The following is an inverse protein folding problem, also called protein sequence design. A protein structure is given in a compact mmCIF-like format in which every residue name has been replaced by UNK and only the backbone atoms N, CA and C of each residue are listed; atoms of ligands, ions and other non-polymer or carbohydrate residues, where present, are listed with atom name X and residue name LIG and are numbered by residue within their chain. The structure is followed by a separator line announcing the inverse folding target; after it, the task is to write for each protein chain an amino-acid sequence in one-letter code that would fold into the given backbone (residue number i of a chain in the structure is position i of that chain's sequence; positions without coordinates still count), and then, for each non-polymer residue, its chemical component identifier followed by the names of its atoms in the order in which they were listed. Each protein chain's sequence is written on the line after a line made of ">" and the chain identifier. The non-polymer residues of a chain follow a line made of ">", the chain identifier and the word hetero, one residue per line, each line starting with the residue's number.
data_IF_117513926339
#
_entry.id   IF_117513926339
#
_cell.length_a   1.000
_cell.length_b   1.000
_cell.length_c   1.000
_cell.angle_alpha   90.00
_cell.angle_beta   90.00
_cell.angle_gamma   90.00
#
_symmetry.space_group_name_H-M   'P 1'
#
loop_
_entity.id
_entity.type
_entity.pdbx_description
1 polymer ?
#
# COMPACT_ATOMS: atom_id res chain seq x y z
N UNK A 1 -30.50 2.34 30.34
CA UNK A 1 -30.19 3.42 29.51
C UNK A 1 -29.01 3.59 30.21
N UNK A 2 -27.78 3.52 29.81
CA UNK A 2 -26.39 3.92 30.02
C UNK A 2 -26.63 5.73 29.90
N UNK A 3 -26.13 6.18 31.18
CA UNK A 3 -26.52 7.87 31.09
C UNK A 3 -25.27 8.20 29.70
N UNK A 4 -25.80 9.44 29.34
CA UNK A 4 -24.81 10.26 28.26
C UNK A 4 -23.19 10.24 28.90
N UNK A 5 -22.97 10.63 30.48
CA UNK A 5 -21.86 11.06 31.13
C UNK A 5 -21.64 10.00 31.01
N UNK A 6 -21.74 8.34 31.07
CA UNK A 6 -20.72 7.27 31.50
C UNK A 6 -20.25 6.96 30.23
N UNK A 7 -20.80 7.69 28.84
CA UNK A 7 -20.65 7.55 27.33
C UNK A 7 -19.59 8.67 27.00
N UNK A 8 -19.83 8.88 28.26
CA UNK A 8 -18.23 10.19 27.61
C UNK A 8 -17.21 9.98 28.69
N UNK A 9 -17.14 9.24 29.97
CA UNK A 9 -16.17 8.76 30.61
C UNK A 9 -15.74 7.78 29.73
N UNK A 10 -16.26 6.45 29.24
CA UNK A 10 -16.49 5.67 28.44
C UNK A 10 -15.18 5.94 27.20
N UNK A 11 -15.36 6.88 26.54
CA UNK A 11 -14.76 7.83 25.23
C UNK A 11 -13.50 8.41 25.86
N UNK A 12 -13.25 8.56 26.95
CA UNK A 12 -12.49 8.87 27.67
C UNK A 12 -10.92 7.69 27.91
N UNK A 13 -11.30 7.16 28.48
CA UNK A 13 -10.57 5.79 28.72
C UNK A 13 -10.42 5.34 27.85
N UNK A 14 -10.63 4.92 26.59
CA UNK A 14 -10.42 4.29 25.65
C UNK A 14 -8.64 4.32 25.60
N UNK A 15 -7.57 3.48 25.39
CA UNK A 15 -6.60 3.31 25.10
C UNK A 15 -6.39 3.70 23.71
N UNK A 16 -5.59 4.10 23.35
CA UNK A 16 -4.77 5.35 22.60
C UNK A 16 -4.07 4.34 21.46
N UNK A 17 -4.90 3.40 21.14
CA UNK A 17 -4.60 2.22 19.69
C UNK A 17 -4.00 3.10 18.88
N UNK A 18 -2.39 2.60 18.07
CA UNK A 18 -1.29 2.59 16.97
C UNK A 18 -1.54 1.74 16.22
N UNK A 19 -2.16 2.22 15.12
CA UNK A 19 -1.76 1.09 13.77
C UNK A 19 -1.11 1.50 12.54
N UNK A 20 -0.11 0.77 11.99
CA UNK A 20 0.33 1.09 10.67
C UNK A 20 -0.32 0.54 9.80
N UNK A 21 -1.31 1.30 8.81
CA UNK A 21 -2.18 0.48 7.89
C UNK A 21 -1.57 0.35 6.78
N UNK A 22 -0.31 0.58 5.86
CA UNK A 22 -0.02 0.43 4.57
C UNK A 22 1.61 0.20 5.00
N UNK A 23 1.78 -1.12 4.59
CA UNK A 23 3.24 -1.55 5.02
C UNK A 23 3.18 -2.66 3.74
N UNK A 24 4.40 -3.39 3.57
CA UNK A 24 4.70 -4.22 2.34
C UNK A 24 5.63 -5.38 2.86
N UNK A 25 5.82 -6.28 2.28
CA UNK A 25 6.00 -7.55 2.76
C UNK A 25 6.96 -8.22 1.84
N UNK A 26 7.68 -9.07 1.66
CA UNK A 26 8.36 -9.64 0.82
C UNK A 26 7.29 -10.60 -0.59
N UNK A 27 6.14 -10.69 -0.55
CA UNK A 27 5.01 -10.87 -0.94
C UNK A 27 4.98 -9.80 -2.39
N UNK A 28 5.61 -8.58 -2.23
CA UNK A 28 5.99 -7.72 -3.20
C UNK A 28 7.04 -6.68 -2.99
N UNK A 29 7.19 -6.17 -3.03
CA UNK A 29 8.72 -5.05 -2.82
C UNK A 29 9.30 -4.56 -1.01
N UNK A 30 8.55 -5.39 -0.59
CA UNK A 30 9.26 -5.38 1.13
C UNK A 30 10.36 -6.20 1.30
N UNK A 31 10.95 -6.18 2.36
CA UNK A 31 12.39 -6.57 2.49
C UNK A 31 11.94 -7.64 3.61
N UNK A 32 11.10 -7.74 4.26
CA UNK A 32 10.37 -8.47 4.76
C UNK A 32 9.48 -9.13 4.90
N UNK A 33 9.87 -10.82 5.40
CA UNK A 33 8.19 -11.64 5.65
C UNK A 33 7.66 -11.15 6.43
N UNK A 34 5.78 -11.45 6.67
CA UNK A 34 5.44 -11.02 7.29
C UNK A 34 5.67 -11.37 8.95
N UNK A 35 5.91 -12.03 9.49
CA UNK A 35 6.70 -12.38 10.42
C UNK A 35 7.95 -11.37 11.33
N UNK A 36 8.67 -11.10 10.19
CA UNK A 36 9.60 -10.13 10.58
C UNK A 36 8.86 -8.70 10.52
N UNK A 37 8.02 -8.45 9.75
CA UNK A 37 7.28 -7.22 9.97
C UNK A 37 6.51 -7.41 11.11
N UNK A 38 5.48 -8.28 11.55
CA UNK A 38 5.19 -8.52 12.61
C UNK A 38 6.07 -7.75 14.17
N UNK A 39 7.13 -8.43 14.28
CA UNK A 39 8.19 -8.97 15.29
C UNK A 39 8.56 -7.20 15.07
N UNK A 40 8.84 -6.59 14.25
CA UNK A 40 9.12 -4.99 13.79
C UNK A 40 7.96 -4.50 14.86
N UNK A 41 6.80 -4.46 14.15
CA UNK A 41 5.24 -3.55 15.06
C UNK A 41 5.69 -3.61 16.14
N UNK A 42 5.68 -4.63 16.82
CA UNK A 42 5.17 -4.98 18.19
C UNK A 42 6.94 -4.47 18.68
N UNK A 43 7.58 -4.62 18.34
CA UNK A 43 9.48 -3.68 19.14
C UNK A 43 8.48 -2.54 18.97
N UNK A 44 8.50 -1.83 17.79
CA UNK A 44 7.83 -0.23 17.98
C UNK A 44 6.50 0.36 18.63
N UNK A 45 5.79 -0.98 19.41
CA UNK A 45 4.51 -0.49 20.06
C UNK A 45 3.52 -0.11 19.13
N UNK A 46 3.26 -0.80 18.42
CA UNK A 46 2.24 -0.74 17.40
C UNK A 46 1.24 -1.63 18.12
N UNK A 47 -0.24 -1.54 17.98
CA UNK A 47 -0.98 -2.52 18.68
C UNK A 47 -1.45 -3.23 17.47
N UNK A 48 -1.21 -2.70 15.86
CA UNK A 48 -1.98 -3.29 15.07
C UNK A 48 -0.87 -2.78 13.30
N UNK A 49 -0.93 -3.75 12.34
CA UNK A 49 -0.65 -3.42 11.47
C UNK A 49 -1.26 -4.53 10.00
N UNK A 50 -1.74 -3.54 8.73
CA UNK A 50 -1.90 -4.13 7.62
C UNK A 50 -0.69 -4.37 6.42
N UNK A 51 -1.19 -5.48 5.99
CA UNK A 51 -0.04 -5.50 4.87
C UNK A 51 -0.73 -5.33 3.71
N UNK A 52 0.22 -4.66 2.99
CA UNK A 52 -1.03 -4.29 1.78
C UNK A 52 0.12 -4.32 0.45
N UNK A 53 0.60 -5.28 0.62
CA UNK A 53 1.37 -5.60 -0.52
C UNK A 53 0.90 -5.17 -2.45
N UNK A 54 1.82 -4.48 -3.10
CA UNK A 54 1.70 -4.45 -3.77
C UNK A 54 0.78 -5.34 -5.19
N UNK A 55 -0.06 -5.38 -5.61
CA UNK A 55 -1.02 -6.56 -6.73
C UNK A 55 -0.67 -7.93 -5.87
N UNK A 56 -0.87 -8.47 -4.88
CA UNK A 56 -0.74 -9.00 -4.26
C UNK A 56 -1.46 -9.56 -2.83
N UNK A 57 -1.87 -10.79 -2.56
CA UNK A 57 -2.71 -11.39 -1.60
C UNK A 57 -2.29 -12.86 -1.62
N UNK A 58 -1.32 -13.00 -1.97
CA UNK A 58 -1.03 -14.85 -1.82
C UNK A 58 -0.05 -14.86 -0.14
N UNK A 59 0.12 -13.67 0.66
CA UNK A 59 0.27 -13.63 1.96
C UNK A 59 -0.84 -13.91 2.67
N UNK A 60 -2.17 -13.23 2.22
CA UNK A 60 -3.34 -13.42 3.72
C UNK A 60 -3.62 -14.95 3.97
N UNK A 61 -3.39 -16.06 3.62
CA UNK A 61 -2.88 -17.44 3.84
C UNK A 61 -2.44 -17.66 5.00
N UNK A 62 -1.06 -16.60 5.26
CA UNK A 62 -0.34 -16.75 6.22
C UNK A 62 -0.96 -16.18 7.82
N UNK A 63 -1.82 -15.23 7.41
CA UNK A 63 -2.24 -14.23 8.14
C UNK A 63 -3.46 -14.45 9.54
N UNK A 64 -2.87 -15.54 10.48
CA UNK A 64 -3.92 -15.76 11.18
C UNK A 64 -3.42 -15.32 12.96
N UNK A 65 -4.62 -14.36 13.22
CA UNK A 65 -4.83 -13.34 14.03
C UNK A 65 -4.79 -14.03 15.55
N UNK A 66 -4.94 -15.09 15.86
CA UNK A 66 -5.06 -15.84 16.81
C UNK A 66 -3.39 -16.36 17.79
N UNK A 67 -2.22 -15.90 16.39
CA UNK A 67 -1.19 -16.17 16.37
C UNK A 67 -0.19 -15.12 16.71
N UNK A 68 -0.79 -13.66 17.10
CA UNK A 68 0.03 -12.85 16.80
C UNK A 68 -0.72 -12.01 17.92
N UNK A 69 0.92 -11.48 18.97
CA UNK A 69 -0.17 -10.13 19.79
C UNK A 69 -0.71 -8.96 19.76
N UNK A 70 -0.42 -8.78 18.23
CA UNK A 70 -1.01 -7.32 17.85
C UNK A 70 -2.41 -7.84 16.46
N UNK A 71 -2.67 -6.69 16.50
CA UNK A 71 -4.19 -6.53 15.41
C UNK A 71 -2.90 -7.13 13.83
N UNK A 72 -3.35 -8.17 13.08
CA UNK A 72 -2.57 -8.22 11.72
C UNK A 72 -3.71 -8.00 10.89
N UNK A 73 -3.80 -7.65 9.58
CA UNK A 73 -4.74 -7.18 8.96
C UNK A 73 -4.71 -7.45 7.17
N UNK A 74 -5.16 -7.98 6.47
CA UNK A 74 -5.43 -8.52 5.40
C UNK A 74 -5.48 -7.57 4.49
N UNK A 75 -4.39 -6.86 3.62
CA UNK A 75 -5.13 -5.82 2.95
C UNK A 75 -4.10 -5.80 1.61
N UNK A 76 -4.55 -4.96 0.65
CA UNK A 76 -3.87 -4.82 -1.06
C UNK A 76 -3.75 -3.67 -1.04
N UNK A 77 -2.53 -3.49 -1.41
CA UNK A 77 -2.54 -2.24 -2.68
C UNK A 77 -2.71 -2.14 -4.38
N UNK A 78 -3.37 -2.20 -4.74
CA UNK A 78 -3.75 -1.96 -6.29
C UNK A 78 -3.22 -0.81 -6.97
N UNK A 79 -2.37 -1.21 -8.05
CA UNK A 79 -1.48 -0.10 -8.87
C UNK A 79 -2.77 0.38 -10.04
N UNK A 80 -3.33 1.25 -9.52
CA UNK A 80 -4.08 1.76 -10.85
C UNK A 80 -4.07 2.79 -11.65
N UNK A 81 -4.50 3.22 -12.87
CA UNK A 81 -4.39 4.31 -13.68
C UNK A 81 -5.76 5.31 -13.81
N UNK A 82 -5.76 6.89 -13.74
CA UNK A 82 -6.79 7.62 -14.14
C UNK A 82 -6.15 8.95 -14.45
N UNK A 83 -7.10 9.05 -15.49
CA UNK A 83 -6.52 10.50 -15.90
C UNK A 83 -5.03 11.10 -16.47
N UNK A 84 -4.71 10.06 -17.05
CA UNK A 84 -3.10 10.00 -17.17
C UNK A 84 -2.13 10.01 -15.70
N UNK A 85 -2.44 10.03 -14.63
CA UNK A 85 -1.98 9.03 -13.73
C UNK A 85 -1.86 7.66 -12.98
N UNK A 86 -0.83 7.61 -12.69
CA UNK A 86 -0.75 6.60 -11.20
C UNK A 86 -2.04 6.51 -10.09
N UNK A 87 -2.26 5.64 -9.82
CA UNK A 87 -3.33 6.07 -8.69
C UNK A 87 -3.03 4.58 -7.64
N UNK A 88 -3.20 4.39 -6.85
CA UNK A 88 -2.82 3.42 -5.85
C UNK A 88 -4.11 3.63 -5.16
N UNK A 89 -4.83 2.13 -4.64
CA UNK A 89 -6.16 1.80 -3.88
C UNK A 89 -5.92 0.96 -3.14
N UNK A 90 -6.37 0.92 -1.64
CA UNK A 90 -5.67 0.33 -0.89
C UNK A 90 -6.88 -0.53 -0.56
N UNK A 91 -7.50 -2.08 -0.48
CA UNK A 91 -8.18 -2.86 0.09
C UNK A 91 -7.63 -3.30 1.03
N UNK A 92 -8.92 -3.34 1.97
CA UNK A 92 -8.65 -3.88 3.46
C UNK A 92 -10.01 -4.66 3.32
N UNK A 93 -9.59 -5.57 3.24
CA UNK A 93 -10.39 -7.19 3.68
C UNK A 93 -11.78 -7.10 5.14
N UNK A 94 -12.73 -7.33 5.18
CA UNK A 94 -13.72 -6.87 5.73
C UNK A 94 -13.82 -8.48 7.03
N UNK A 95 -12.81 -9.61 6.69
CA UNK A 95 -13.15 -10.71 7.23
C UNK A 95 -14.74 -11.26 7.86
N UNK A 96 -15.62 -10.87 7.20
CA UNK A 96 -16.43 -11.49 6.88
C UNK A 96 -17.15 -12.86 6.29
N UNK A 97 -16.07 -13.50 5.90
CA UNK A 97 -15.94 -14.53 5.35
C UNK A 97 -16.29 -14.59 3.72
N UNK A 98 -16.41 -13.92 3.35
CA UNK A 98 -16.94 -13.54 2.19
C UNK A 98 -15.45 -14.02 0.76
N UNK A 99 -15.87 -14.30 -0.55
CA UNK A 99 -15.48 -14.90 -1.56
C UNK A 99 -14.46 -13.54 -2.29
N UNK A 100 -13.17 -13.87 -2.21
CA UNK A 100 -12.16 -12.96 -2.65
C UNK A 100 -11.18 -13.42 -4.49
N UNK A 101 -11.83 -15.07 -4.49
CA UNK A 101 -11.29 -15.58 -5.62
C UNK A 101 -11.37 -14.60 -6.75
N UNK A 102 -12.37 -13.93 -7.30
CA UNK A 102 -12.31 -12.86 -8.29
C UNK A 102 -10.94 -12.00 -8.23
N UNK A 103 -10.81 -11.18 -6.88
CA UNK A 103 -9.67 -10.34 -6.92
C UNK A 103 -8.59 -11.24 -7.15
N UNK A 104 -8.16 -12.42 -5.97
CA UNK A 104 -6.59 -13.74 -6.68
C UNK A 104 -6.85 -13.75 -8.03
N UNK A 105 -7.62 -13.99 -8.47
CA UNK A 105 -7.96 -14.68 -9.85
C UNK A 105 -6.85 -13.18 -10.79
N UNK A 106 -8.02 -12.44 -10.54
CA UNK A 106 -7.31 -10.91 -11.09
C UNK A 106 -5.95 -10.64 -10.92
N UNK A 107 -5.57 -10.44 -10.01
CA UNK A 107 -3.85 -10.43 -9.01
C UNK A 107 -3.16 -11.33 -9.94
N UNK A 108 -3.18 -12.17 -9.86
CA UNK A 108 -2.39 -13.46 -10.58
C UNK A 108 -2.14 -13.01 -11.86
N UNK A 109 -2.75 -12.68 -12.94
CA UNK A 109 -2.89 -12.26 -13.87
C UNK A 109 -2.32 -11.35 -14.16
N UNK A 110 -2.26 -9.78 -13.16
CA UNK A 110 -1.66 -8.67 -12.87
C UNK A 110 -0.26 -8.97 -13.20
N UNK A 111 0.15 -9.76 -12.22
CA UNK A 111 1.55 -10.60 -11.87
C UNK A 111 2.18 -10.92 -12.92
N UNK A 112 1.28 -11.72 -13.64
CA UNK A 112 1.99 -12.19 -15.12
C UNK A 112 2.31 -10.79 -15.99
N UNK A 113 1.49 -9.75 -16.70
CA UNK A 113 1.71 -9.00 -17.19
C UNK A 113 2.36 -7.88 -16.91
N UNK A 114 2.97 -7.85 -15.40
CA UNK A 114 3.81 -7.54 -14.82
C UNK A 114 5.24 -7.92 -15.58
N UNK A 115 5.34 -8.95 -15.63
CA UNK A 115 6.78 -10.14 -16.08
C UNK A 115 6.91 -9.84 -17.51
N UNK A 116 5.84 -9.74 -18.38
CA UNK A 116 6.05 -9.17 -19.89
C UNK A 116 6.77 -7.29 -19.77
N UNK A 117 6.15 -6.91 -18.93
CA UNK A 117 6.71 -5.52 -18.62
C UNK A 117 8.54 -5.29 -18.31
N UNK A 118 8.83 -6.02 -17.32
CA UNK A 118 10.00 -5.85 -16.58
C UNK A 118 10.71 -6.17 -18.18
N UNK A 119 10.73 -7.62 -19.13
CA UNK A 119 11.55 -7.76 -20.26
C UNK A 119 11.70 -6.60 -21.03
N UNK A 120 10.48 -5.94 -21.32
CA UNK A 120 10.20 -4.32 -21.84
C UNK A 120 11.46 -3.48 -21.69
N UNK A 121 11.59 -3.18 -20.25
CA UNK A 121 12.19 -2.57 -19.30
C UNK A 121 13.56 -2.37 -19.71
N UNK A 122 14.22 -4.06 -19.38
CA UNK A 122 15.27 -4.61 -19.99
C UNK A 122 15.94 -4.06 -21.38
N UNK A 123 15.21 -3.99 -22.57
CA UNK A 123 15.66 -3.67 -23.68
C UNK A 123 15.44 -2.18 -23.49
N UNK A 124 14.70 -1.39 -23.16
CA UNK A 124 15.08 -0.05 -22.80
C UNK A 124 16.22 0.32 -22.45
N UNK A 125 16.85 -0.43 -21.34
CA UNK A 125 17.76 0.17 -20.32
C UNK A 125 19.26 -0.25 -21.04
N UNK A 126 19.06 -0.99 -22.12
CA UNK A 126 20.29 -1.60 -22.78
C UNK A 126 20.72 -0.24 -23.79
N UNK A 127 19.83 0.43 -23.93
CA UNK A 127 19.80 1.80 -24.80
C UNK A 127 20.93 2.81 -23.89
N UNK A 128 20.96 2.69 -22.75
CA UNK A 128 22.07 3.51 -21.69
C UNK A 128 22.94 2.90 -20.97
N UNK A 129 23.67 1.99 -21.84
CA UNK A 129 24.35 0.96 -21.28
C UNK A 129 24.43 0.09 -20.05
N UNK A 130 22.76 0.00 -19.53
CA UNK A 130 22.61 -1.00 -18.26
C UNK A 130 21.88 -2.05 -19.09
N UNK A 131 22.40 -3.16 -18.99
CA UNK A 131 22.71 -4.93 -19.19
C UNK A 131 22.41 -5.59 -18.35
N UNK A 132 21.08 -5.46 -17.46
CA UNK A 132 20.52 -6.44 -16.72
C UNK A 132 20.26 -7.49 -17.14
N UNK A 133 19.74 -8.62 -16.17
CA UNK A 133 18.84 -9.60 -17.42
C UNK A 133 17.20 -9.98 -16.42
N UNK A 134 16.53 -10.37 -16.95
CA UNK A 134 15.40 -10.87 -16.42
C UNK A 134 15.69 -11.94 -15.23
N UNK A 135 16.74 -12.46 -14.98
CA UNK A 135 17.27 -13.69 -14.29
C UNK A 135 17.46 -12.55 -12.55
N UNK A 136 18.56 -12.10 -13.03
CA UNK A 136 19.00 -10.75 -12.03
C UNK A 136 18.09 -10.49 -11.16
N UNK A 137 16.69 -10.22 -11.95
CA UNK A 137 15.78 -8.73 -11.23
C UNK A 137 14.90 -10.07 -10.41
N UNK A 138 14.27 -11.50 -11.14
CA UNK A 138 13.78 -12.12 -10.61
C UNK A 138 14.26 -12.04 -9.16
N UNK A 139 15.41 -12.68 -9.13
CA UNK A 139 16.41 -13.01 -7.99
C UNK A 139 16.49 -11.66 -6.96
N UNK A 140 15.94 -11.18 -6.67
CA UNK A 140 15.60 -9.66 -5.84
C UNK A 140 14.26 -9.61 -5.72
N UNK A 141 13.37 -10.35 -6.27
CA UNK A 141 11.93 -10.37 -5.85
C UNK A 141 11.44 -11.75 -5.24
N UNK A 142 10.94 -11.77 -4.19
CA UNK A 142 10.20 -13.11 -3.33
C UNK A 142 8.97 -13.25 -3.78
N UNK A 143 8.04 -11.82 -4.34
CA UNK A 143 6.83 -11.88 -4.99
C UNK A 143 6.70 -11.27 -6.09
N UNK A 144 5.67 -10.09 -6.07
CA UNK A 144 5.15 -9.42 -6.81
C UNK A 144 6.40 -8.62 -7.73
N UNK A 145 7.28 -8.92 -8.77
CA UNK A 145 8.13 -8.21 -9.14
C UNK A 145 7.63 -6.75 -9.64
N UNK A 146 8.52 -5.81 -9.05
CA UNK A 146 8.25 -4.19 -9.37
C UNK A 146 9.63 -3.26 -9.61
N UNK A 147 9.67 -2.24 -9.99
CA UNK A 147 10.69 -1.34 -10.10
C UNK A 147 11.84 -1.55 -9.25
N UNK A 148 11.34 -1.24 -8.01
CA UNK A 148 12.61 -1.13 -7.04
C UNK A 148 13.26 -2.84 -6.93
N UNK A 149 12.73 -3.80 -7.90
CA UNK A 149 13.75 -4.61 -7.72
C UNK A 149 14.89 -4.39 -9.16
N UNK A 150 14.52 -3.77 -9.98
CA UNK A 150 15.38 -3.70 -11.37
C UNK A 150 16.49 -2.70 -10.78
N UNK A 151 16.06 -1.64 -9.98
CA UNK A 151 16.70 -0.79 -9.52
C UNK A 151 17.99 -1.58 -8.12
N UNK A 152 17.34 -2.72 -7.55
CA UNK A 152 17.81 -3.54 -6.72
C UNK A 152 18.98 -4.11 -7.49
N UNK A 153 18.64 -4.94 -8.63
CA UNK A 153 19.76 -5.92 -9.56
C UNK A 153 20.57 -5.45 -10.63
N UNK A 154 20.03 -4.05 -10.57
CA UNK A 154 21.28 -2.65 -11.45
C UNK A 154 22.17 -2.48 -10.38
N UNK A 155 21.89 -2.02 -8.75
CA UNK A 155 22.84 -1.38 -8.20
C UNK A 155 23.71 -2.71 -7.22
N UNK A 156 23.33 -4.20 -7.80
CA UNK A 156 23.91 -5.25 -7.24
C UNK A 156 25.01 -5.66 -8.19
N UNK A 157 24.76 -5.33 -9.66
CA UNK A 157 25.18 -5.59 -10.91
C UNK A 157 26.62 -4.06 -11.29
N UNK A 158 26.04 -3.24 -10.58
CA UNK A 158 27.43 -2.30 -11.36
C UNK A 158 27.65 -1.41 -9.91
N UNK A 159 28.52 -2.43 -8.78
CA UNK A 159 28.58 -1.52 -7.83
C UNK A 159 29.85 -0.11 -8.06
N UNK A 160 30.39 -0.02 -8.89
CA UNK A 160 31.44 0.82 -8.80
C UNK A 160 30.91 2.34 -10.02
N UNK A 161 29.83 1.69 -10.33
CA UNK A 161 28.67 2.99 -10.82
C UNK A 161 28.29 3.92 -10.02
N UNK A 162 28.26 3.87 -8.56
CA UNK A 162 27.71 4.40 -7.37
C UNK A 162 26.69 4.70 -7.33
N UNK A 163 25.28 3.72 -8.42
CA UNK A 163 24.06 3.59 -8.72
C UNK A 163 23.16 3.79 -6.97
N UNK A 164 22.40 4.73 -7.34
CA UNK A 164 21.29 4.88 -5.53
C UNK A 164 20.18 4.62 -6.82
N UNK A 165 19.02 3.90 -5.61
CA UNK A 165 17.24 3.43 -6.31
C UNK A 165 16.81 5.13 -6.97
N UNK A 166 17.04 6.03 -5.99
CA UNK A 166 16.75 7.09 -6.20
C UNK A 166 17.60 7.90 -7.52
N UNK A 167 18.30 7.51 -7.53
CA UNK A 167 18.93 7.98 -9.20
C UNK A 167 18.72 7.10 -9.98
N UNK A 168 18.45 5.95 -10.31
CA UNK A 168 17.64 5.05 -10.99
C UNK A 168 16.16 5.25 -11.66
N UNK A 169 15.66 5.64 -10.18
CA UNK A 169 13.97 6.33 -10.68
C UNK A 169 14.32 7.85 -11.21
N UNK A 170 14.83 8.37 -10.69
CA UNK A 170 15.05 10.22 -10.94
C UNK A 170 15.67 9.77 -12.76
N UNK A 171 16.29 9.19 -13.16
CA UNK A 171 16.65 9.32 -14.86
C UNK A 171 16.45 8.25 -15.67
N UNK A 172 15.35 7.30 -15.38
CA UNK A 172 15.50 5.89 -15.81
C UNK A 172 14.15 5.09 -15.89
N UNK A 173 13.44 4.61 -14.54
CA UNK A 173 12.83 3.68 -14.40
C UNK A 173 11.50 4.35 -13.66
N UNK A 174 11.83 5.67 -12.97
CA UNK A 174 10.68 6.86 -12.35
C UNK A 174 9.58 7.19 -13.74
N UNK A 175 8.62 7.51 -13.07
CA UNK A 175 7.60 8.16 -13.52
C UNK A 175 7.71 9.34 -14.83
N UNK A 176 7.49 9.28 -16.25
CA UNK A 176 7.51 9.84 -17.40
C UNK A 176 8.90 9.34 -17.73
N UNK A 177 10.18 8.53 -17.03
CA UNK A 177 11.43 8.57 -17.52
C UNK A 177 11.57 7.60 -19.03
N UNK A 178 13.29 7.86 -19.44
CA UNK A 178 12.84 7.01 -20.85
C UNK A 178 12.51 5.61 -20.82
N UNK A 179 13.05 5.03 -19.47
CA UNK A 179 12.80 3.45 -19.37
C UNK A 179 11.49 3.25 -18.99
N UNK A 180 10.43 4.28 -18.44
CA UNK A 180 9.35 4.19 -17.85
C UNK A 180 8.54 3.03 -18.74
N UNK A 181 7.83 2.41 -18.40
CA UNK A 181 6.43 1.41 -19.19
C UNK A 181 5.18 1.58 -17.94
N UNK A 182 4.07 2.73 -18.41
CA UNK A 182 3.32 2.05 -17.76
C UNK A 182 2.77 0.40 -17.10
N UNK A 183 1.89 0.52 -16.38
CA UNK A 183 1.65 -1.08 -16.00
C UNK A 183 0.38 -0.94 -17.15
N UNK A 184 -0.26 -2.05 -17.20
CA UNK A 184 -1.37 -2.23 -18.12
C UNK A 184 -2.78 -1.68 -17.52
N UNK A 185 -3.51 -0.53 -17.63
CA UNK A 185 -3.76 0.59 -17.23
C UNK A 185 -4.95 -0.25 -16.75
N UNK A 186 -5.59 -1.07 -15.57
CA UNK A 186 -6.35 -1.00 -14.88
C UNK A 186 -6.79 0.04 -14.27
N UNK A 187 -8.04 1.01 -14.72
CA UNK A 187 -8.67 2.29 -14.32
C UNK A 187 -8.91 1.87 -13.05
N UNK A 188 -8.96 2.65 -12.10
CA UNK A 188 -9.15 3.42 -10.60
C UNK A 188 -10.96 2.95 -10.69
N UNK A 189 -11.66 3.47 -11.03
CA UNK A 189 -12.63 2.80 -11.51
C UNK A 189 -13.22 1.42 -11.01
N UNK A 190 -13.00 0.72 -11.83
CA UNK A 190 -12.78 -0.75 -12.50
C UNK A 190 -12.50 -1.29 -10.58
N UNK A 191 -10.92 -0.94 -10.38
CA UNK A 191 -10.50 -1.34 -9.12
C UNK A 191 -10.96 -1.14 -7.96
N UNK A 192 -11.91 0.16 -7.83
CA UNK A 192 -12.62 0.51 -6.45
C UNK A 192 -13.42 -0.94 -6.42
N UNK A 193 -14.74 -0.75 -8.07
CA UNK A 193 -15.57 -1.76 -8.15
C UNK A 193 -15.11 -3.57 -7.42
N UNK A 194 -14.19 -4.03 -8.56
CA UNK A 194 -13.24 -4.84 -7.96
C UNK A 194 -13.09 -5.15 -6.60
N UNK A 195 -12.44 -4.78 -5.90
CA UNK A 195 -12.25 -4.42 -4.24
C UNK A 195 -13.49 -4.50 -3.63
N UNK A 196 -14.55 -4.16 -3.90
CA UNK A 196 -15.99 -3.92 -3.16
C UNK A 196 -16.60 -5.16 -3.44
N UNK A 197 -16.64 -5.99 -4.85
CA UNK A 197 -17.17 -6.87 -5.13
C UNK A 197 -16.22 -8.18 -4.52
N UNK A 198 -15.32 -7.57 -3.66
CA UNK A 198 -14.71 -8.91 -3.00
C UNK A 198 -14.42 -8.65 -1.53
N UNK A 199 -15.43 -7.93 -1.06
CA UNK A 199 -15.55 -7.81 0.47
C UNK A 199 -14.38 -7.01 0.92
N UNK A 200 -13.78 -5.69 0.11
CA UNK A 200 -12.80 -5.12 1.01
C UNK A 200 -13.50 -3.62 1.33
N UNK A 201 -12.85 -3.00 2.45
CA UNK A 201 -13.24 -1.70 2.62
C UNK A 201 -12.35 -1.27 1.56
N UNK A 202 -12.14 0.50 0.46
CA UNK A 202 -11.60 0.52 -0.42
C UNK A 202 -11.00 2.26 -0.03
N UNK A 203 -9.74 2.49 -0.29
CA UNK A 203 -9.41 3.35 0.59
C UNK A 203 -8.35 3.67 -0.85
N UNK A 204 -8.48 5.64 -1.24
CA UNK A 204 -7.22 6.12 -2.05
C UNK A 204 -5.68 6.61 -1.29
N UNK A 205 -4.99 5.30 -1.48
CA UNK A 205 -3.82 5.57 -0.74
C UNK A 205 -3.09 6.95 -1.23
N UNK A 206 -2.51 7.50 -0.66
CA UNK A 206 -1.09 9.00 -0.24
C UNK A 206 -1.55 9.72 -1.60
N UNK A 207 -2.96 10.68 -1.26
CA UNK A 207 -3.59 10.95 -2.64
C UNK A 207 -2.69 12.32 -3.00
N UNK A 208 -1.98 12.55 -2.22
CA UNK A 208 -0.47 13.94 -2.72
C UNK A 208 0.40 13.86 -3.59
N UNK A 209 0.32 12.39 -3.97
CA UNK A 209 1.65 11.60 -5.30
C UNK A 209 0.67 11.85 -6.26
N UNK A 210 -0.51 11.90 -6.35
CA UNK A 210 -1.45 12.19 -7.81
C UNK A 210 -0.95 13.45 -8.38
N UNK A 211 -0.33 13.79 -9.36
CA UNK A 211 0.21 15.20 -9.62
C UNK A 211 -0.92 15.61 -10.77
N UNK A 212 -1.76 14.62 -11.76
CA UNK A 212 -2.18 15.00 -12.96
C UNK A 212 -3.39 15.54 -12.87
N UNK A 213 -4.12 15.21 -11.64
CA UNK A 213 -5.25 15.79 -11.53
C UNK A 213 -5.90 15.85 -9.61
N UNK A 214 -7.08 16.61 -9.66
CA UNK A 214 -7.32 16.46 -8.03
C UNK A 214 -7.55 15.43 -7.18
N UNK A 215 -7.30 14.32 -6.55
CA UNK A 215 -7.88 13.34 -6.18
C UNK A 215 -8.82 13.51 -5.55
N UNK A 216 -9.89 14.67 -5.36
CA UNK A 216 -11.00 14.79 -4.81
C UNK A 216 -12.08 14.55 -5.70
N UNK A 217 -11.46 14.33 -7.20
CA UNK A 217 -12.63 14.02 -7.96
C UNK A 217 -13.15 12.42 -7.87
N UNK A 218 -12.00 11.34 -6.91
CA UNK A 218 -12.20 9.74 -6.75
C UNK A 218 -13.11 9.94 -5.89
N UNK A 219 -13.25 10.76 -4.97
CA UNK A 219 -14.37 10.93 -4.09
C UNK A 219 -16.40 10.42 -4.44
N UNK A 220 -16.18 11.04 -5.85
CA UNK A 220 -17.76 10.77 -6.43
C UNK A 220 -17.68 8.89 -6.95
N UNK A 221 -16.47 8.22 -6.65
CA UNK A 221 -16.49 7.10 -6.51
C UNK A 221 -17.23 6.39 -5.16
N UNK A 222 -17.72 5.28 -4.85
CA UNK A 222 -17.81 4.35 -4.08
C UNK A 222 -16.75 3.93 -3.07
N UNK A 223 -15.70 5.08 -2.66
CA UNK A 223 -14.77 4.81 -2.00
C UNK A 223 -15.12 5.11 -0.53
N UNK A 224 -13.91 3.89 0.66
CA UNK A 224 -14.80 4.11 1.98
C UNK A 224 -14.14 4.97 2.69
N UNK A 225 -12.99 5.64 2.32
CA UNK A 225 -11.69 6.26 3.39
C UNK A 225 -10.87 7.00 2.14
N UNK A 226 -9.47 7.46 2.69
CA UNK A 226 -8.65 8.07 2.05
C UNK A 226 -7.74 8.18 3.33
N UNK A 227 -6.65 7.73 2.85
CA UNK A 227 -5.13 7.63 3.53
C UNK A 227 -4.45 9.02 3.96
N UNK A 228 -5.15 9.95 4.50
CA UNK A 228 -5.05 11.34 5.08
C UNK A 228 -3.52 11.41 5.72
N UNK A 229 -3.46 10.39 6.39
CA UNK A 229 -2.21 10.35 7.20
C UNK A 229 -0.97 9.71 6.73
N UNK A 230 -0.17 10.31 6.45
CA UNK A 230 1.27 9.75 5.59
C UNK A 230 2.15 10.82 5.83
N UNK A 231 3.64 10.24 5.54
CA UNK A 231 4.41 10.99 5.56
C UNK A 231 4.98 12.14 4.47
N UNK A 232 3.55 13.33 4.71
CA UNK A 232 3.28 14.74 4.05
C UNK A 232 4.18 15.49 4.57
N UNK A 233 4.09 16.92 3.84
CA UNK A 233 4.80 17.92 4.65
C UNK A 233 4.06 19.12 5.28
N UNK A 234 3.65 19.16 6.55
CA UNK A 234 3.13 19.72 7.59
C UNK A 234 1.80 20.43 7.58
N UNK A 235 1.60 21.36 6.16
CA UNK A 235 1.06 22.34 5.79
C UNK A 235 -0.33 21.72 4.81
N UNK A 236 0.08 20.74 4.19
CA UNK A 236 -0.84 19.94 3.29
C UNK A 236 -1.43 18.89 3.30
N UNK A 237 -1.14 18.37 5.30
CA UNK A 237 -1.76 16.93 5.85
C UNK A 237 -3.23 17.44 6.02
N UNK A 238 -3.08 18.67 6.32
CA UNK A 238 -4.20 19.28 7.10
C UNK A 238 -5.68 19.28 5.89
N UNK A 239 -5.38 19.93 4.78
CA UNK A 239 -6.09 19.83 3.67
C UNK A 239 -6.88 18.60 3.37
N UNK A 240 -6.51 17.44 3.42
CA UNK A 240 -6.24 16.15 3.09
C UNK A 240 -7.25 15.83 4.26
N UNK A 241 -7.22 15.59 5.10
CA UNK A 241 -7.90 15.32 6.52
C UNK A 241 -9.06 15.88 6.84
N UNK A 242 -8.96 17.02 6.81
CA UNK A 242 -10.31 17.95 6.21
C UNK A 242 -11.11 17.23 5.57
N UNK A 243 -10.86 16.95 4.48
CA UNK A 243 -11.61 16.47 3.02
C UNK A 243 -12.40 15.64 3.31
N UNK A 244 -11.28 14.70 3.72
CA UNK A 244 -12.05 13.17 4.01
C UNK A 244 -13.32 13.21 5.36
N UNK A 245 -12.76 14.34 6.54
CA UNK A 245 -13.81 14.35 7.67
C UNK A 245 -14.75 15.15 6.72
N UNK A 246 -15.16 15.74 5.74
CA UNK A 246 -16.19 17.01 5.62
C UNK A 246 -17.22 15.82 4.38
N UNK A 247 -16.64 14.92 3.88
CA UNK A 247 -17.34 14.31 2.92
C UNK A 247 -17.25 12.09 3.78
N UNK A 248 -17.13 12.49 5.48
CA UNK A 248 -17.43 11.66 6.27
C UNK A 248 -17.32 10.39 5.34
N UNK A 249 -16.16 10.24 5.05
CA UNK A 249 -14.96 9.28 4.74
C UNK A 249 -14.06 9.02 5.99
N UNK A 250 -13.51 7.60 5.78
CA UNK A 250 -13.23 7.15 6.60
C UNK A 250 -11.53 7.77 6.46
N UNK A 251 -10.79 7.96 7.98
CA UNK A 251 -9.71 8.68 8.20
C UNK A 251 -8.59 7.16 7.55
N UNK A 252 -7.74 7.05 7.14
CA UNK A 252 -7.06 6.05 7.82
C UNK A 252 -5.07 6.91 7.51
N UNK A 253 -4.53 5.85 7.87
CA UNK A 253 -2.55 6.28 7.47
C UNK A 253 -2.05 5.08 7.98
N UNK A 254 -0.31 5.29 7.35
CA UNK A 254 0.15 4.28 7.13
C UNK A 254 1.27 5.06 7.23
N UNK A 255 2.42 4.08 7.21
CA UNK A 255 4.09 4.29 6.79
C UNK A 255 4.51 4.24 5.28
N UNK A 256 4.10 3.40 4.82
CA UNK A 256 3.86 2.77 3.33
C UNK A 256 5.86 2.23 3.27
N UNK A 257 6.20 1.41 4.50
CA UNK A 257 6.72 0.91 4.95
C UNK A 257 7.27 -0.25 4.04
N UNK A 258 8.77 -0.35 3.28
CA UNK A 258 9.11 -1.17 2.34
C UNK A 258 10.53 -1.98 2.69
N UNK A 259 10.78 -1.62 3.88
CA UNK A 259 12.19 -2.25 4.44
C UNK A 259 13.07 -1.51 5.26
N UNK A 260 14.18 -1.67 6.04
CA UNK A 260 14.60 -1.02 6.61
C UNK A 260 16.25 0.09 5.94
N UNK A 261 15.77 0.00 4.58
CA UNK A 261 16.75 0.31 3.64
C UNK A 261 16.19 2.13 2.68
N UNK A 262 14.78 1.50 3.33
CA UNK A 262 13.89 2.38 2.65
C UNK A 262 13.46 3.89 2.84
N UNK A 263 12.95 5.06 2.46
CA UNK A 263 12.77 6.43 3.02
C UNK A 263 11.65 6.73 3.92
N UNK A 264 11.12 5.45 3.91
CA UNK A 264 10.20 6.01 5.30
C UNK A 264 10.36 4.32 6.39
N UNK A 265 10.39 5.33 7.83
CA UNK A 265 10.58 4.07 8.87
C UNK A 265 9.42 3.36 9.10
N UNK A 266 9.05 1.64 9.23
CA UNK A 266 7.81 0.90 10.11
C UNK A 266 7.48 2.38 11.18
N UNK A 267 6.06 2.85 11.54
CA UNK A 267 5.48 3.04 12.44
C UNK A 267 6.26 4.40 12.42
N UNK A 268 6.63 5.20 11.32
CA UNK A 268 7.11 6.51 11.36
C UNK A 268 6.00 7.27 11.12
N UNK A 269 5.06 6.96 11.12
CA UNK A 269 3.55 7.37 10.05
C UNK A 269 2.53 6.04 10.60
N UNK A 270 1.21 6.64 12.00
CA UNK A 270 0.68 5.59 11.88
C UNK A 270 -1.06 6.37 12.49
N UNK A 271 -1.78 5.70 12.29
CA UNK A 271 -3.19 6.11 12.67
C UNK A 271 -3.35 5.51 14.10
N UNK A 272 -4.01 6.70 15.05
CA UNK A 272 -4.10 6.68 15.89
C UNK A 272 -5.44 7.19 17.05
N UNK A 273 -5.90 6.39 18.01
CA UNK A 273 -6.99 7.07 18.83
C UNK A 273 -8.08 6.77 17.95
N UNK A 274 -8.85 7.50 18.10
CA UNK A 274 -10.35 7.79 17.44
C UNK A 274 -10.37 7.04 15.96
N UNK A 275 -9.77 7.28 15.56
CA UNK A 275 -9.27 7.10 13.48
C UNK A 275 -9.47 5.51 13.37
N UNK A 276 -8.04 5.00 14.53
CA UNK A 276 -8.55 3.45 14.69
C UNK A 276 -9.83 2.83 15.29
N UNK A 277 -10.50 3.00 15.48
CA UNK A 277 -11.90 3.06 16.16
C UNK A 277 -12.70 2.95 14.89
N UNK A 278 -13.08 4.06 14.27
CA UNK A 278 -13.68 4.75 13.68
C UNK A 278 -13.65 3.21 12.03
N UNK A 279 -12.18 3.29 11.72
CA UNK A 279 -11.79 2.18 10.87
C UNK A 279 -11.65 0.74 11.20
N UNK A 280 -11.86 0.14 12.57
CA UNK A 280 -11.87 -1.32 12.80
C UNK A 280 -13.76 -1.22 13.22
N UNK A 281 -14.33 -0.33 13.46
CA UNK A 281 -15.89 -0.24 13.80
C UNK A 281 -16.58 -0.81 12.05
N UNK A 282 -15.68 -0.49 10.61
CA UNK A 282 -16.36 -0.54 9.73
C UNK A 282 -15.32 -2.18 9.15
N UNK A 283 -14.14 -2.81 9.19
CA UNK A 283 -13.58 -3.99 9.04
C UNK A 283 -14.38 -4.76 10.12
N UNK A 284 -14.87 -4.81 10.98
CA UNK A 284 -15.53 -5.68 11.85
C UNK A 284 -17.08 -5.63 11.87
N UNK A 285 -17.71 -4.58 11.34
CA UNK A 285 -19.58 -4.13 10.95
C UNK A 285 -20.58 -5.54 10.31
N UNK A 286 -19.58 -6.34 10.27
CA UNK A 286 -20.32 -7.71 9.26
C UNK A 286 -19.91 -9.17 10.19
N UNK A 287 -19.54 -8.89 11.85
CA UNK A 287 -19.42 -10.22 12.25
C UNK A 287 -20.38 -9.98 13.37
#
# INVERSE_FOLDING_TARGET
>A
MISKEKKKEEKFMRKKLKYDLHTHTSYSDGDLDILGNVKNAIKLGLDGIAFTDHDNIDGWEEIDNNTYKIDVLKGVELSTYYKGDSVHVLGYYLNDGGDYSELDTFLKKTREERLVRVKKIIELLKQFDIDVTYEEILAEADGAVARPHIAKAIIKKYPERGYTSTYLFDNYIGNDRPCYLPVNYFDTRDAIELLKRNHCLVVIAHPLLINKFDYKELAKYEIDGIEAIYNYQNDIKNDVLSFTLNNKLIVTGGSDYHGPVTRDSMGSVYLEGKYVYDFLDKINKNK
#
